data_IF_091986205861
#
_entry.id   IF_091986205861
#
_cell.length_a   1.000
_cell.length_b   1.000
_cell.length_c   1.000
_cell.angle_alpha   90.00
_cell.angle_beta   90.00
_cell.angle_gamma   90.00
#
_symmetry.space_group_name_H-M   'P 1'
#
loop_
_entity.id
_entity.type
_entity.pdbx_description
1 polymer ?
#
# COMPACT_ATOMS: atom_id res chain seq x y z
N UNK A 1 69.06 1.78 -10.95
CA UNK A 1 69.75 0.80 -12.16
C UNK A 1 68.79 1.55 -13.11
N UNK A 2 69.12 2.07 -14.53
CA UNK A 2 67.99 2.90 -15.17
C UNK A 2 66.90 1.67 -16.40
N UNK A 3 65.82 2.32 -16.25
CA UNK A 3 65.57 2.51 -17.22
C UNK A 3 64.88 1.68 -18.75
N UNK A 4 63.84 1.55 -19.25
CA UNK A 4 63.46 1.43 -20.85
C UNK A 4 62.89 -0.05 -21.21
N UNK A 5 61.63 -0.15 -21.50
CA UNK A 5 60.59 0.36 -22.11
C UNK A 5 60.51 -1.25 -23.18
N UNK A 6 59.49 -2.01 -23.43
CA UNK A 6 59.53 -2.19 -24.97
C UNK A 6 57.85 -3.02 -25.21
N UNK A 7 57.14 -2.25 -25.94
CA UNK A 7 56.23 -2.62 -26.47
C UNK A 7 56.18 -3.48 -27.60
N UNK A 8 55.46 -4.18 -27.59
CA UNK A 8 54.78 -5.65 -28.74
C UNK A 8 53.92 -5.62 -28.93
N UNK A 9 53.08 -5.49 -29.59
CA UNK A 9 51.73 -5.41 -30.22
C UNK A 9 51.41 -6.89 -30.76
N UNK A 10 50.24 -7.90 -30.45
CA UNK A 10 50.20 -9.06 -31.38
C UNK A 10 48.92 -9.14 -31.10
N UNK A 11 47.88 -8.68 -32.72
CA UNK A 11 46.50 -8.73 -33.03
C UNK A 11 46.65 -10.10 -33.42
N UNK A 12 45.92 -10.66 -32.85
CA UNK A 12 44.99 -11.88 -33.43
C UNK A 12 43.41 -12.00 -34.00
N UNK A 13 43.24 -11.60 -34.67
CA UNK A 13 41.93 -11.79 -35.19
C UNK A 13 41.37 -13.52 -35.26
N UNK A 14 40.39 -14.03 -34.75
CA UNK A 14 39.76 -15.45 -34.95
C UNK A 14 38.74 -14.82 -35.19
N UNK A 15 38.15 -15.06 -36.53
CA UNK A 15 37.24 -14.82 -37.34
C UNK A 15 36.61 -16.66 -37.49
N UNK A 16 35.34 -16.92 -37.50
CA UNK A 16 34.54 -17.62 -37.43
C UNK A 16 33.80 -18.98 -37.13
N UNK A 17 32.62 -19.48 -36.70
CA UNK A 17 31.70 -20.21 -36.35
C UNK A 17 31.41 -20.91 -35.52
N UNK A 18 30.10 -20.18 -35.44
CA UNK A 18 29.25 -21.46 -35.35
C UNK A 18 28.76 -22.32 -34.36
N UNK A 19 28.06 -21.75 -33.25
CA UNK A 19 26.83 -22.37 -32.65
C UNK A 19 25.50 -21.56 -32.22
N UNK A 20 24.15 -21.61 -32.80
CA UNK A 20 23.41 -21.36 -32.46
C UNK A 20 22.67 -21.26 -30.73
N UNK A 21 23.30 -20.59 -29.98
CA UNK A 21 21.99 -20.58 -28.82
C UNK A 21 20.64 -20.21 -29.75
N UNK A 22 20.30 -20.80 -29.96
CA UNK A 22 18.80 -20.64 -30.22
C UNK A 22 18.23 -20.33 -28.16
N UNK A 23 18.00 -18.97 -28.63
CA UNK A 23 17.28 -18.37 -27.13
C UNK A 23 15.82 -19.03 -27.56
N UNK A 24 15.48 -20.19 -26.87
CA UNK A 24 14.31 -20.44 -26.93
C UNK A 24 13.53 -19.26 -26.53
N UNK A 25 12.58 -18.86 -27.93
CA UNK A 25 11.50 -18.48 -28.16
C UNK A 25 10.48 -18.79 -26.65
N UNK A 26 10.75 -19.12 -25.80
CA UNK A 26 8.92 -19.09 -24.89
C UNK A 26 8.32 -18.61 -25.71
N UNK A 27 7.12 -19.29 -26.25
CA UNK A 27 5.95 -19.27 -27.04
C UNK A 27 5.39 -17.92 -25.96
N UNK A 28 4.98 -16.99 -26.85
CA UNK A 28 4.06 -15.98 -26.24
C UNK A 28 3.05 -16.03 -25.75
N UNK A 29 2.81 -15.79 -24.37
CA UNK A 29 2.09 -16.20 -24.08
C UNK A 29 0.75 -14.20 -24.58
N UNK A 30 -0.39 -15.40 -24.27
CA UNK A 30 -1.64 -14.32 -25.00
C UNK A 30 -1.54 -12.88 -23.95
N UNK A 31 -1.87 -12.27 -24.69
CA UNK A 31 -1.69 -10.22 -24.06
C UNK A 31 -0.93 -10.43 -22.98
N UNK A 32 -1.42 -9.15 -22.51
CA UNK A 32 -1.04 -8.91 -21.01
C UNK A 32 -1.70 -9.38 -19.97
N UNK A 33 -1.43 -10.51 -18.61
CA UNK A 33 -2.11 -11.04 -17.94
C UNK A 33 -3.19 -9.83 -17.29
N UNK A 34 -4.49 -9.88 -17.37
CA UNK A 34 -5.66 -8.97 -16.97
C UNK A 34 -5.58 -9.26 -15.63
N UNK A 35 -5.61 -8.32 -15.01
CA UNK A 35 -6.03 -8.61 -13.34
C UNK A 35 -7.00 -7.91 -12.96
N UNK A 36 -7.55 -8.46 -12.07
CA UNK A 36 -9.21 -8.31 -11.93
C UNK A 36 -8.81 -7.62 -9.97
N UNK A 37 -8.46 -8.43 -9.78
CA UNK A 37 -8.23 -7.40 -7.86
C UNK A 37 -6.53 -7.22 -8.08
N UNK A 38 -6.93 -6.51 -7.11
CA UNK A 38 -5.32 -5.83 -6.94
C UNK A 38 -5.11 -5.37 -5.34
N UNK A 39 -4.44 -6.71 -4.46
CA UNK A 39 -4.43 -6.22 -2.96
C UNK A 39 -3.70 -5.26 -2.61
N UNK A 40 -3.44 -4.33 -2.14
CA UNK A 40 -2.32 -3.79 -1.53
C UNK A 40 -2.08 -3.58 -0.34
N UNK A 41 -0.55 -3.76 0.36
CA UNK A 41 -0.14 -4.11 1.66
C UNK A 41 0.71 -3.09 1.89
N UNK A 42 1.44 -2.72 2.90
CA UNK A 42 2.41 -1.65 3.27
C UNK A 42 3.71 -2.81 4.01
N UNK A 43 3.37 -3.62 4.72
CA UNK A 43 4.42 -4.88 4.99
C UNK A 43 4.18 -5.91 5.57
N UNK A 44 5.15 -6.72 5.10
CA UNK A 44 5.63 -7.89 5.19
C UNK A 44 6.64 -8.38 6.62
N UNK A 45 7.04 -9.36 7.38
CA UNK A 45 7.74 -9.79 8.30
C UNK A 45 8.08 -10.77 7.63
N UNK A 46 9.84 -10.75 7.58
CA UNK A 46 10.32 -11.84 7.09
C UNK A 46 9.35 -12.50 5.83
N UNK A 47 9.38 -13.64 6.00
CA UNK A 47 8.74 -14.26 4.55
C UNK A 47 7.35 -14.05 4.15
N UNK A 48 6.78 -14.40 3.11
CA UNK A 48 5.58 -14.22 2.65
C UNK A 48 4.26 -15.22 2.88
N UNK A 49 5.09 -16.41 3.04
CA UNK A 49 4.52 -17.70 4.00
C UNK A 49 4.96 -18.55 5.16
N UNK A 50 4.46 -19.09 6.10
CA UNK A 50 5.10 -19.66 6.85
C UNK A 50 5.96 -18.93 8.11
N UNK A 51 5.59 -17.82 8.26
CA UNK A 51 6.54 -17.24 9.59
C UNK A 51 5.22 -16.26 10.15
N UNK A 52 5.56 -15.67 11.25
CA UNK A 52 5.04 -14.64 11.88
C UNK A 52 4.21 -13.35 11.24
N UNK A 53 2.42 -13.33 10.76
CA UNK A 53 2.13 -12.60 9.21
C UNK A 53 1.70 -11.07 9.74
N UNK A 54 2.51 -10.21 8.92
CA UNK A 54 2.67 -8.76 8.56
C UNK A 54 1.00 -8.61 8.15
N UNK A 55 0.94 -7.92 7.30
CA UNK A 55 -0.58 -7.83 6.57
C UNK A 55 -0.46 -7.95 5.02
N UNK A 56 0.53 -9.09 4.65
CA UNK A 56 0.46 -9.99 3.55
C UNK A 56 0.25 -10.89 3.31
N UNK A 57 1.09 -11.80 4.30
CA UNK A 57 1.37 -13.49 4.18
C UNK A 57 0.04 -13.86 4.09
N UNK A 58 -1.13 -13.35 5.50
CA UNK A 58 -2.66 -13.96 5.70
C UNK A 58 -3.19 -13.76 3.76
N UNK A 59 -2.81 -12.72 3.12
CA UNK A 59 -3.39 -12.74 1.76
C UNK A 59 -2.77 -14.01 0.79
N UNK A 60 -1.60 -13.89 0.89
CA UNK A 60 -0.83 -15.20 -0.09
C UNK A 60 -1.48 -16.34 0.40
N UNK A 61 -1.60 -16.66 1.81
CA UNK A 61 -1.88 -18.15 2.03
C UNK A 61 -3.10 -18.41 2.19
N UNK A 62 -4.22 -17.43 1.95
CA UNK A 62 -5.59 -17.92 1.89
C UNK A 62 -6.26 -17.47 0.83
N UNK A 63 -5.76 -16.38 -0.12
CA UNK A 63 -6.46 -16.21 -1.93
C UNK A 63 -5.15 -16.92 -2.48
N UNK A 64 -4.49 -17.66 -2.09
CA UNK A 64 -3.70 -18.80 -2.82
C UNK A 64 -2.54 -18.59 -3.89
N UNK A 65 -1.66 -17.13 -3.63
CA UNK A 65 -1.27 -16.15 -4.69
C UNK A 65 0.34 -17.06 -4.41
N UNK A 66 0.41 -17.95 -5.39
CA UNK A 66 0.80 -18.82 -5.43
C UNK A 66 2.28 -18.53 -6.55
N UNK A 67 2.09 -17.83 -7.37
CA UNK A 67 2.80 -17.28 -8.68
C UNK A 67 3.52 -16.35 -7.90
N UNK A 68 4.91 -16.06 -7.78
CA UNK A 68 5.70 -15.06 -7.37
C UNK A 68 5.96 -14.46 -8.88
N UNK A 69 6.13 -13.27 -9.46
CA UNK A 69 6.17 -12.53 -10.50
C UNK A 69 7.23 -11.31 -9.86
N UNK A 70 8.70 -11.27 -10.12
CA UNK A 70 9.62 -10.22 -10.19
C UNK A 70 8.70 -8.96 -10.46
N UNK A 71 9.45 -8.00 -9.21
CA UNK A 71 8.76 -6.55 -9.79
C UNK A 71 10.43 -5.53 -9.25
N UNK A 72 11.32 -5.50 -10.36
CA UNK A 72 12.42 -4.85 -9.80
C UNK A 72 12.12 -4.10 -9.63
N UNK A 73 11.48 -2.93 -9.92
CA UNK A 73 11.27 -1.71 -9.75
C UNK A 73 10.47 -0.83 -8.39
N UNK A 74 9.30 -2.14 -8.03
CA UNK A 74 8.96 -2.19 -6.87
C UNK A 74 9.53 -2.64 -5.41
N UNK A 75 8.94 -2.50 -4.46
CA UNK A 75 9.73 -2.21 -3.05
C UNK A 75 9.79 -3.73 -2.85
N UNK A 76 9.04 -4.98 -3.12
CA UNK A 76 8.58 -6.29 -3.16
C UNK A 76 8.06 -7.09 -4.85
N UNK A 77 8.19 -8.41 -4.90
CA UNK A 77 7.76 -9.05 -5.95
C UNK A 77 6.47 -9.07 -5.45
N UNK A 78 5.35 -9.41 -6.51
CA UNK A 78 3.99 -9.42 -6.40
C UNK A 78 3.68 -10.55 -6.85
N UNK A 79 2.84 -10.47 -6.12
CA UNK A 79 2.49 -12.14 -6.03
C UNK A 79 0.70 -12.23 -7.06
N UNK A 80 0.65 -13.38 -7.34
CA UNK A 80 -0.92 -13.91 -8.42
C UNK A 80 -1.49 -15.14 -8.18
N UNK A 81 -2.68 -15.23 -8.33
CA UNK A 81 -3.60 -16.33 -8.40
C UNK A 81 -4.38 -16.60 -9.92
N UNK A 82 -4.50 -17.54 -10.14
CA UNK A 82 -5.15 -18.39 -11.33
C UNK A 82 -6.29 -17.57 -11.62
N UNK A 83 -7.22 -16.77 -10.81
CA UNK A 83 -8.41 -15.67 -10.60
C UNK A 83 -7.92 -14.02 -11.18
N UNK A 84 -6.94 -13.81 -11.13
CA UNK A 84 -6.56 -13.10 -11.73
C UNK A 84 -6.61 -11.74 -10.53
N UNK A 85 -6.33 -12.06 -9.12
CA UNK A 85 -6.11 -11.52 -7.51
C UNK A 85 -4.59 -11.38 -7.38
N UNK A 86 -4.04 -10.09 -7.46
CA UNK A 86 -2.86 -9.69 -7.44
C UNK A 86 -2.52 -9.12 -5.76
N UNK A 87 -1.58 -9.52 -5.40
CA UNK A 87 -0.63 -8.92 -4.52
C UNK A 87 0.51 -8.11 -4.15
N UNK A 88 0.47 -7.39 -3.24
CA UNK A 88 1.79 -6.36 -3.87
C UNK A 88 1.88 -5.53 -2.14
N UNK A 89 3.12 -5.75 -1.72
CA UNK A 89 3.72 -4.76 -0.70
C UNK A 89 4.43 -3.94 -1.15
N UNK A 90 4.45 -2.64 -0.71
CA UNK A 90 4.43 -1.67 -1.32
C UNK A 90 5.88 -0.74 -0.42
N UNK A 91 5.76 -1.24 0.51
CA UNK A 91 6.50 -0.44 1.80
C UNK A 91 5.72 0.77 2.39
N UNK A 92 6.71 0.90 3.72
CA UNK A 92 5.88 1.71 4.72
C UNK A 92 6.69 3.30 3.78
N UNK A 93 5.51 4.20 3.96
CA UNK A 93 5.32 5.00 3.47
C UNK A 93 5.42 5.88 2.29
N UNK A 94 4.60 6.85 2.47
CA UNK A 94 4.10 7.61 0.97
C UNK A 94 5.06 7.27 -0.14
N UNK A 95 5.84 7.83 -0.20
CA UNK A 95 7.31 7.70 -1.22
C UNK A 95 7.47 6.13 -2.23
N UNK A 96 7.44 5.24 -0.90
CA UNK A 96 7.54 3.57 -1.34
C UNK A 96 6.30 3.07 -1.84
N UNK A 97 4.99 3.59 -1.45
CA UNK A 97 3.54 3.19 -2.34
C UNK A 97 3.63 3.77 -3.64
N UNK A 98 4.08 5.28 -3.64
CA UNK A 98 3.70 5.38 -5.22
C UNK A 98 4.80 5.14 -5.83
N UNK A 99 5.63 5.11 -5.62
CA UNK A 99 6.77 4.08 -6.18
C UNK A 99 6.49 2.25 -6.85
N UNK A 100 6.37 1.57 -5.72
CA UNK A 100 5.27 0.69 -5.81
C UNK A 100 4.43 0.43 -6.86
N UNK A 101 3.29 1.29 -6.55
CA UNK A 101 2.16 1.56 -7.42
C UNK A 101 2.41 1.36 -9.04
N UNK A 102 3.48 2.52 -9.37
CA UNK A 102 4.04 3.34 -10.47
C UNK A 102 4.95 2.09 -11.01
N UNK A 103 5.83 1.42 -10.50
CA UNK A 103 6.50 -0.02 -11.09
C UNK A 103 5.55 -0.86 -11.84
N UNK A 104 4.20 -1.06 -10.83
CA UNK A 104 3.23 -2.14 -10.99
C UNK A 104 2.56 -1.75 -12.32
N UNK A 105 2.17 -0.13 -12.27
CA UNK A 105 1.30 0.02 -13.42
C UNK A 105 1.81 0.35 -14.64
N UNK A 106 3.34 0.60 -14.76
CA UNK A 106 4.28 0.65 -16.10
C UNK A 106 4.76 -0.96 -16.50
N UNK A 107 4.46 -1.73 -15.80
CA UNK A 107 5.09 -3.05 -16.11
C UNK A 107 3.95 -3.85 -17.37
N UNK A 108 4.42 -4.23 -18.33
CA UNK A 108 3.55 -4.06 -19.48
C UNK A 108 3.07 -5.28 -19.59
N UNK A 109 3.44 -6.23 -18.73
CA UNK A 109 2.74 -7.78 -18.20
C UNK A 109 1.66 -7.56 -17.90
N UNK A 110 1.50 -6.57 -16.66
CA UNK A 110 -0.49 -6.46 -16.40
C UNK A 110 -1.04 -5.79 -17.18
N UNK A 111 -2.42 -6.32 -17.49
CA UNK A 111 -3.42 -5.16 -17.48
C UNK A 111 -4.53 -4.83 -16.40
N UNK A 112 -4.22 -3.38 -15.84
CA UNK A 112 -4.84 -2.85 -14.82
C UNK A 112 -6.16 -1.97 -15.10
N UNK A 113 -6.62 -2.08 -16.26
CA UNK A 113 -7.69 -0.88 -16.62
C UNK A 113 -8.96 -1.27 -16.09
N UNK A 114 -9.39 -2.66 -15.86
CA UNK A 114 -10.41 -2.88 -15.05
C UNK A 114 -10.40 -3.62 -14.07
N UNK A 115 -9.31 -3.11 -13.16
CA UNK A 115 -9.34 -3.62 -12.28
C UNK A 115 -9.37 -2.98 -10.85
N UNK A 116 -9.81 -3.84 -9.72
CA UNK A 116 -10.41 -3.59 -8.26
C UNK A 116 -9.33 -3.30 -7.39
N UNK A 117 -8.88 -2.47 -7.05
CA UNK A 117 -7.99 -2.04 -5.84
C UNK A 117 -8.49 -1.73 -4.76
N UNK A 118 -7.73 -2.84 -3.49
CA UNK A 118 -8.49 -2.80 -1.98
C UNK A 118 -6.61 -2.65 -1.35
N UNK A 119 -6.43 -1.25 -0.78
CA UNK A 119 -5.63 -1.07 -0.01
C UNK A 119 -6.00 -2.10 1.44
N UNK A 120 -5.39 -2.65 2.06
CA UNK A 120 -5.53 -3.58 3.03
C UNK A 120 -4.38 -2.97 4.13
N UNK A 121 -4.65 -3.06 5.48
CA UNK A 121 -3.70 -2.54 6.32
C UNK A 121 -4.48 -2.41 7.49
N UNK A 122 -3.38 -2.26 8.70
CA UNK A 122 -3.73 -1.65 10.23
C UNK A 122 -3.33 -0.24 10.43
N UNK A 123 -4.11 0.47 11.08
CA UNK A 123 -3.79 1.61 11.07
C UNK A 123 -4.23 2.12 12.99
N UNK A 124 -4.05 3.31 12.91
CA UNK A 124 -4.69 4.14 14.20
C UNK A 124 -6.24 4.29 14.03
N UNK A 125 -7.01 4.73 15.11
CA UNK A 125 -8.38 5.01 15.74
C UNK A 125 -8.55 6.22 16.49
N UNK A 126 -9.30 6.54 16.24
CA UNK A 126 -9.38 7.83 17.28
C UNK A 126 -10.41 6.75 18.20
N UNK A 127 -10.16 6.71 20.01
CA UNK A 127 -10.86 6.18 20.48
C UNK A 127 -12.31 6.83 21.14
N UNK A 128 -12.63 7.75 20.49
CA UNK A 128 -13.72 8.30 20.72
C UNK A 128 -14.74 7.43 19.79
N UNK A 129 -14.64 6.97 19.07
CA UNK A 129 -15.34 6.67 17.60
C UNK A 129 -14.96 4.92 17.81
N UNK A 130 -13.79 4.26 17.76
CA UNK A 130 -13.83 3.12 17.31
C UNK A 130 -12.66 2.05 18.56
N UNK A 131 -12.85 1.17 18.39
CA UNK A 131 -12.33 -0.03 19.44
C UNK A 131 -10.86 -0.50 18.88
N UNK A 132 -9.78 -1.11 19.87
CA UNK A 132 -9.10 -1.74 18.94
C UNK A 132 -9.52 -3.84 18.44
N UNK A 133 -9.09 -3.07 17.18
CA UNK A 133 -9.28 -5.00 16.74
C UNK A 133 -10.18 -4.33 16.07
N UNK A 134 -11.45 -3.19 15.63
CA UNK A 134 -11.97 -3.11 14.71
C UNK A 134 -11.73 -3.37 13.21
N UNK A 135 -12.69 -3.43 12.30
CA UNK A 135 -12.74 -3.35 11.07
C UNK A 135 -13.17 -1.94 10.53
N UNK A 136 -13.02 -1.26 9.96
CA UNK A 136 -13.19 -0.28 8.81
C UNK A 136 -13.18 0.05 7.83
N UNK A 137 -14.56 0.41 6.92
CA UNK A 137 -14.39 0.53 5.50
C UNK A 137 -14.11 2.24 5.59
N UNK A 138 -13.46 2.93 4.47
CA UNK A 138 -13.46 4.39 4.66
C UNK A 138 -14.35 4.90 3.39
N UNK A 139 -14.37 5.95 3.90
CA UNK A 139 -15.18 6.50 2.65
C UNK A 139 -14.51 7.58 1.81
N UNK A 140 -13.61 7.98 2.46
CA UNK A 140 -12.92 9.03 2.21
C UNK A 140 -11.39 9.15 2.92
N UNK A 141 -10.78 9.26 2.14
CA UNK A 141 -9.25 9.47 2.23
C UNK A 141 -8.74 10.78 2.45
N UNK A 142 -7.81 11.10 3.38
CA UNK A 142 -7.48 12.57 3.37
C UNK A 142 -5.70 12.50 3.65
N UNK A 143 -5.01 12.72 2.72
CA UNK A 143 -3.74 13.01 3.13
C UNK A 143 -3.04 14.48 3.76
N UNK A 144 -2.53 14.12 5.05
CA UNK A 144 -1.93 15.35 5.96
C UNK A 144 -0.69 14.99 5.68
N UNK A 145 0.24 14.86 4.75
CA UNK A 145 1.57 14.45 5.30
C UNK A 145 2.39 15.82 4.21
N UNK A 146 1.82 16.71 3.68
CA UNK A 146 2.06 17.59 3.13
C UNK A 146 1.89 18.97 4.03
N UNK A 147 2.70 19.96 5.13
CA UNK A 147 2.15 20.89 5.57
C UNK A 147 3.34 21.35 5.58
N UNK A 148 3.18 22.74 6.36
CA UNK A 148 4.01 23.21 7.13
C UNK A 148 4.50 23.30 8.45
N UNK A 149 5.82 22.98 8.99
CA UNK A 149 5.88 22.72 10.59
C UNK A 149 6.35 23.80 10.94
N UNK A 150 5.95 24.53 12.07
CA UNK A 150 7.08 25.69 12.71
C UNK A 150 7.73 25.35 13.89
N UNK A 151 8.83 25.44 13.60
CA UNK A 151 9.72 25.08 15.09
C UNK A 151 9.11 25.24 16.20
N UNK A 152 9.16 24.03 17.03
CA UNK A 152 7.83 24.18 18.65
C UNK A 152 8.23 24.99 19.14
N UNK A 153 9.72 25.90 19.35
CA UNK A 153 10.18 26.61 20.54
C UNK A 153 9.69 28.70 19.75
N UNK A 154 9.09 28.38 18.58
CA UNK A 154 8.57 29.41 17.90
C UNK A 154 7.40 29.79 17.43
N UNK A 155 6.40 28.21 17.71
CA UNK A 155 4.58 28.16 17.85
C UNK A 155 4.52 29.29 18.65
N UNK A 156 3.59 29.98 18.32
CA UNK A 156 2.91 31.41 18.69
C UNK A 156 2.00 30.65 19.84
N UNK A 157 2.32 31.33 21.07
CA UNK A 157 1.55 30.88 22.47
C UNK A 157 0.12 30.75 22.24
N UNK A 158 -0.81 31.27 21.29
CA UNK A 158 -2.34 31.35 21.01
C UNK A 158 -2.83 30.43 19.44
N UNK A 159 -1.59 29.36 19.42
CA UNK A 159 -1.86 28.18 18.42
C UNK A 159 -1.47 26.91 18.98
N UNK A 160 -2.46 26.18 18.57
CA UNK A 160 -2.48 24.90 19.66
C UNK A 160 -2.28 23.58 19.04
N UNK A 161 -1.29 24.07 17.75
CA UNK A 161 -0.13 23.69 16.61
C UNK A 161 1.13 24.08 16.06
N UNK A 162 2.01 23.85 16.31
CA UNK A 162 2.91 24.22 14.78
C UNK A 162 2.86 23.84 13.62
N UNK A 163 1.56 23.54 13.14
CA UNK A 163 1.57 22.35 11.70
C UNK A 163 0.19 23.25 11.43
N UNK A 164 0.88 23.79 10.04
CA UNK A 164 0.19 24.69 9.44
C UNK A 164 -0.43 24.17 7.96
N UNK A 165 -1.47 23.98 7.25
CA UNK A 165 -2.13 23.64 6.26
C UNK A 165 -0.95 24.28 4.80
N UNK A 166 -0.97 23.60 3.65
CA UNK A 166 -0.12 24.23 2.75
C UNK A 166 -1.58 26.15 1.87
N UNK A 167 -0.72 26.83 1.77
CA UNK A 167 -1.35 28.13 1.61
C UNK A 167 -1.97 28.64 2.80
N UNK A 168 -1.94 28.62 3.78
CA UNK A 168 -2.42 28.66 5.21
C UNK A 168 -2.15 29.65 5.80
N UNK A 169 -1.78 30.62 6.36
CA UNK A 169 -0.92 31.56 7.58
C UNK A 169 -1.37 30.89 9.10
N UNK A 170 -2.31 30.22 9.17
CA UNK A 170 -2.26 29.62 10.50
C UNK A 170 -3.08 28.43 10.36
N UNK A 171 -3.28 27.18 11.90
CA UNK A 171 -3.29 25.75 12.01
C UNK A 171 -5.11 26.20 12.18
N UNK A 172 -5.70 25.44 11.53
CA UNK A 172 -7.50 25.22 11.41
C UNK A 172 -7.86 26.47 10.43
N UNK A 173 -7.06 27.31 10.12
CA UNK A 173 -7.60 28.35 9.11
C UNK A 173 -8.70 28.20 8.23
N UNK A 174 -10.00 28.55 8.40
CA UNK A 174 -11.20 28.43 8.02
C UNK A 174 -11.29 29.36 6.28
N UNK A 175 -11.64 28.99 5.30
CA UNK A 175 -12.49 27.66 4.73
C UNK A 175 -11.21 27.17 4.86
N UNK A 176 -11.82 25.84 5.03
CA UNK A 176 -11.04 24.17 4.58
C UNK A 176 -11.24 24.22 2.63
N UNK A 177 -9.55 23.96 2.31
CA UNK A 177 -9.37 24.04 0.90
C UNK A 177 -8.48 22.67 0.72
N UNK A 178 -9.07 21.96 -0.56
CA UNK A 178 -8.14 20.58 -0.69
C UNK A 178 -7.61 21.29 -2.18
N UNK A 179 -6.48 22.04 -2.15
CA UNK A 179 -5.82 22.56 -3.22
C UNK A 179 -4.88 21.54 -4.00
N UNK A 180 -4.48 20.46 -3.67
CA UNK A 180 -3.43 19.77 -3.44
C UNK A 180 -3.83 18.18 -3.47
N UNK A 181 -5.35 18.37 -4.22
CA UNK A 181 -5.68 17.10 -3.79
C UNK A 181 -5.96 15.95 -2.96
N UNK A 182 -5.67 16.83 -1.55
CA UNK A 182 -5.35 16.15 -0.45
C UNK A 182 -6.82 15.05 0.36
N UNK A 183 -7.60 15.56 -0.05
CA UNK A 183 -8.48 14.93 -0.06
C UNK A 183 -9.49 14.18 -1.03
N UNK A 184 -9.73 12.91 -0.77
CA UNK A 184 -10.38 11.80 -1.76
C UNK A 184 -11.81 11.06 -1.31
N UNK A 185 -12.78 11.57 -2.12
CA UNK A 185 -13.88 10.66 -1.65
C UNK A 185 -13.97 9.26 -2.63
N UNK A 186 -13.78 7.73 -2.02
CA UNK A 186 -13.88 6.73 -2.55
C UNK A 186 -15.49 6.19 -3.06
N UNK A 187 -15.12 5.24 -4.05
CA UNK A 187 -16.56 4.85 -4.97
C UNK A 187 -17.28 4.35 -3.54
N UNK A 188 -18.45 4.90 -3.39
CA UNK A 188 -19.39 4.93 -1.91
C UNK A 188 -20.05 3.39 -1.98
N UNK A 189 -20.58 3.45 -3.54
CA UNK A 189 -21.09 1.68 -3.60
C UNK A 189 -20.70 0.84 -3.73
N UNK A 190 -19.17 0.51 -4.27
CA UNK A 190 -18.62 -0.08 -3.87
C UNK A 190 -18.01 -0.43 -2.61
N UNK A 191 -17.84 0.43 -1.27
CA UNK A 191 -17.65 0.82 -0.27
C UNK A 191 -18.91 0.12 0.60
N UNK A 192 -19.93 0.99 0.38
CA UNK A 192 -20.85 0.05 1.06
C UNK A 192 -21.53 -0.86 0.73
N UNK A 193 -21.08 -1.90 -0.09
CA UNK A 193 -21.35 -3.12 -0.91
C UNK A 193 -20.40 -3.86 0.04
N UNK A 194 -18.98 -3.65 0.35
CA UNK A 194 -18.06 -4.34 1.06
C UNK A 194 -18.51 -4.43 2.53
N UNK A 195 -18.49 -3.11 3.33
CA UNK A 195 -19.34 -3.00 4.27
C UNK A 195 -20.61 -4.20 4.52
N UNK A 196 -21.58 -4.26 3.79
CA UNK A 196 -22.44 -4.79 3.78
C UNK A 196 -22.66 -6.79 3.96
N UNK A 197 -21.41 -7.34 2.68
CA UNK A 197 -20.79 -8.22 2.48
C UNK A 197 -20.26 -9.05 3.95
N UNK A 198 -19.68 -7.67 5.13
CA UNK A 198 -18.68 -8.30 5.72
C UNK A 198 -19.15 -7.71 7.36
N UNK A 199 -20.19 -6.95 7.06
CA UNK A 199 -20.86 -6.45 8.51
C UNK A 199 -21.19 -7.64 9.56
N UNK A 200 -22.21 -8.40 9.27
CA UNK A 200 -21.93 -9.76 10.57
C UNK A 200 -21.26 -10.95 10.33
N UNK A 201 -19.86 -10.95 10.16
CA UNK A 201 -18.72 -11.99 10.85
C UNK A 201 -18.19 -11.47 11.59
N UNK A 202 -18.51 -12.87 12.75
CA UNK A 202 -17.97 -12.59 13.60
C UNK A 202 -16.70 -12.24 14.13
N UNK A 203 -16.20 -11.40 15.04
CA UNK A 203 -14.37 -10.66 15.03
C UNK A 203 -14.44 -11.57 16.68
N UNK A 204 -13.43 -12.33 16.35
CA UNK A 204 -12.77 -13.07 17.17
C UNK A 204 -12.33 -12.06 18.80
N UNK A 205 -12.88 -12.06 19.90
CA UNK A 205 -12.69 -11.06 21.13
C UNK A 205 -11.67 -11.45 22.10
N UNK A 206 -10.09 -11.46 22.21
CA UNK A 206 -9.33 -12.04 22.96
C UNK A 206 -9.25 -11.65 24.30
N UNK A 207 -8.70 -12.77 25.34
CA UNK A 207 -8.37 -11.61 26.42
C UNK A 207 -7.30 -10.76 25.97
N UNK A 208 -6.26 -10.78 25.66
CA UNK A 208 -5.18 -9.74 24.91
C UNK A 208 -5.69 -8.80 23.89
N UNK A 209 -7.09 -8.81 23.43
CA UNK A 209 -7.41 -7.97 22.72
C UNK A 209 -8.94 -6.64 24.13
N UNK A 210 -8.80 -7.67 24.91
CA UNK A 210 -9.52 -7.14 25.77
C UNK A 210 -8.68 -6.21 27.30
N UNK A 211 -7.51 -6.80 27.06
CA UNK A 211 -6.67 -6.15 27.97
C UNK A 211 -6.41 -4.72 27.67
N UNK A 212 -5.82 -4.79 26.34
CA UNK A 212 -5.77 -3.55 25.33
C UNK A 212 -6.61 -2.50 25.54
N UNK A 213 -7.90 -2.86 25.26
CA UNK A 213 -8.78 -1.96 25.03
C UNK A 213 -8.79 -1.27 26.56
N UNK A 214 -8.95 -1.88 27.86
CA UNK A 214 -8.59 -1.35 28.57
C UNK A 214 -7.69 -0.24 29.42
N UNK A 215 -7.11 0.07 28.39
CA UNK A 215 -6.09 1.13 28.50
C UNK A 215 -6.68 2.70 28.25
N UNK A 216 -7.99 2.52 27.02
CA UNK A 216 -8.70 3.21 26.77
C UNK A 216 -9.99 3.72 27.65
N UNK A 217 -9.36 3.65 29.10
CA UNK A 217 -10.14 4.47 29.91
C UNK A 217 -10.72 5.34 29.42
N UNK A 218 -12.24 6.17 30.11
CA UNK A 218 -12.80 7.16 29.38
C UNK A 218 -12.99 7.60 28.27
N UNK A 219 -13.21 6.90 27.61
CA UNK A 219 -13.57 6.16 25.79
C UNK A 219 -14.84 5.15 25.78
N UNK A 220 -16.02 5.60 25.93
CA UNK A 220 -17.04 4.48 26.01
C UNK A 220 -16.93 3.57 24.74
N UNK A 221 -16.86 4.43 23.49
CA UNK A 221 -16.49 3.57 22.34
C UNK A 221 -15.46 2.38 22.01
N UNK A 222 -14.21 3.14 22.32
CA UNK A 222 -13.17 2.39 22.52
C UNK A 222 -13.47 0.87 23.24
N UNK A 223 -13.91 1.20 24.63
CA UNK A 223 -14.35 -0.35 25.51
C UNK A 223 -15.17 -1.23 25.13
N UNK A 224 -16.30 -0.88 24.07
CA UNK A 224 -16.95 -2.14 23.37
C UNK A 224 -16.52 -3.00 22.89
N UNK A 225 -16.89 -4.39 23.07
CA UNK A 225 -16.23 -5.17 21.97
C UNK A 225 -16.20 -4.58 20.05
N UNK A 226 -15.14 -4.95 19.96
CA UNK A 226 -14.74 -4.37 18.53
C UNK A 226 -16.35 -4.64 17.35
N UNK A 227 -16.12 -3.88 16.31
CA UNK A 227 -17.45 -3.82 15.38
C UNK A 227 -16.85 -3.34 13.99
N UNK A 228 -17.56 -4.18 13.17
CA UNK A 228 -17.47 -3.50 11.87
C UNK A 228 -17.89 -1.69 11.63
N UNK A 229 -17.40 -0.95 11.29
CA UNK A 229 -18.13 0.13 10.78
C UNK A 229 -17.52 0.44 9.72
N UNK A 230 -18.77 1.40 9.01
CA UNK A 230 -18.54 2.46 7.90
C UNK A 230 -18.13 3.54 8.67
N UNK A 231 -16.82 4.52 7.96
CA UNK A 231 -16.70 5.24 8.42
C UNK A 231 -16.90 6.37 7.37
N UNK A 232 -16.76 7.54 7.79
CA UNK A 232 -16.88 9.08 6.76
C UNK A 232 -15.53 9.27 6.55
N UNK A 233 -14.64 8.87 7.60
CA UNK A 233 -13.22 9.66 7.32
C UNK A 233 -12.50 8.64 8.54
N UNK A 234 -11.07 7.93 7.82
CA UNK A 234 -10.31 7.69 8.90
C UNK A 234 -9.00 8.09 8.02
N UNK A 235 -8.17 8.54 9.13
CA UNK A 235 -6.90 8.50 9.58
C UNK A 235 -6.13 7.06 9.71
N UNK A 236 -6.66 6.38 8.70
CA UNK A 236 -6.04 5.07 8.50
C UNK A 236 -6.73 3.64 8.06
N UNK A 237 -6.80 3.34 6.56
CA UNK A 237 -6.89 2.15 5.88
C UNK A 237 -7.91 0.90 5.93
N UNK A 238 -8.88 1.06 5.23
CA UNK A 238 -9.13 -0.12 4.30
C UNK A 238 -9.87 0.83 3.22
N UNK A 239 -9.05 0.77 1.87
CA UNK A 239 -9.38 1.47 0.58
C UNK A 239 -10.08 0.96 0.02
N UNK A 240 -11.28 0.51 -0.59
CA UNK A 240 -11.89 0.11 -1.95
C UNK A 240 -12.03 1.11 -3.03
N UNK A 241 -11.05 1.18 -4.13
CA UNK A 241 -10.86 1.82 -4.99
C UNK A 241 -11.35 1.01 -6.64
N UNK A 242 -11.85 1.87 -7.86
CA UNK A 242 -11.74 1.71 -8.82
C UNK A 242 -11.27 2.26 -9.76
N UNK A 243 -10.56 2.22 -10.54
CA UNK A 243 -9.89 3.17 -11.20
C UNK A 243 -11.23 3.38 -12.32
N UNK A 244 -12.25 3.85 -12.13
CA UNK A 244 -12.94 4.51 -13.23
C UNK A 244 -12.19 5.17 -14.43
N UNK A 245 -12.48 4.51 -15.87
CA UNK A 245 -12.14 5.42 -16.82
C UNK A 245 -12.41 6.94 -16.66
N UNK A 246 -11.44 7.95 -17.13
CA UNK A 246 -11.77 8.93 -17.24
C UNK A 246 -12.62 9.75 -18.28
#
# INVERSE_FOLDING_TARGET
MCSLARQLVLTFAVSGLGSAYLSAQRGAADGPIRIKVVIVTMFERGEDIDDTPGEFQLWVEREHLDQILPLPSGYHHVRLNKNGVLGMVTGVGTAKAAASVMALGLDPRFELSKAYWIVAGIGGGDPADVSVGSVVWANHVVDGDLAFEIDARQIPESWPTGYVPLQKGSPYEQPASDFYSEAYTLNQELVGWAFHLTQDLSLTDSDSLRKSRARFAGFPNALKPRVRSERRCLVGKYVLARLEDG
#
